data_IF_251760894783
#
_entry.id   IF_251760894783
#
_cell.length_a   1.000
_cell.length_b   1.000
_cell.length_c   1.000
_cell.angle_alpha   90.00
_cell.angle_beta   90.00
_cell.angle_gamma   90.00
#
_symmetry.space_group_name_H-M   'P 1'
#
loop_
_entity.id
_entity.type
_entity.pdbx_description
1 polymer ?
#
# COMPACT_ATOMS: atom_id res chain seq x y z
N UNK A 1 4.70 -10.41 11.20
CA UNK A 1 4.06 -8.51 10.92
C UNK A 1 3.67 -8.32 10.30
N UNK A 2 2.30 -7.58 10.15
CA UNK A 2 1.47 -6.70 9.49
C UNK A 2 2.25 -5.66 9.12
N UNK A 3 1.97 -5.48 8.11
CA UNK A 3 2.28 -3.63 7.62
C UNK A 3 1.56 -3.09 6.83
N UNK A 4 0.85 -2.25 7.18
CA UNK A 4 -0.01 -1.26 6.76
C UNK A 4 -0.23 -0.05 6.38
N UNK A 5 -0.24 -0.29 5.24
CA UNK A 5 -0.15 1.14 4.09
C UNK A 5 -1.39 1.66 4.54
N UNK A 6 -2.08 2.70 5.01
CA UNK A 6 -3.10 3.76 4.32
C UNK A 6 -3.20 4.80 3.82
N UNK A 7 -4.09 5.06 2.78
CA UNK A 7 -3.93 6.09 1.97
C UNK A 7 -4.98 6.74 1.74
N UNK A 8 -5.01 7.97 1.36
CA UNK A 8 -6.47 9.11 1.06
C UNK A 8 -5.46 9.66 -0.30
N UNK A 9 -6.23 9.35 -1.13
CA UNK A 9 -6.08 10.11 -2.19
C UNK A 9 -6.46 11.64 -2.45
N UNK A 10 -5.44 12.73 -3.49
CA UNK A 10 -6.37 14.04 -3.54
C UNK A 10 -7.63 14.13 -4.08
N UNK A 11 -8.65 14.87 -3.67
CA UNK A 11 -10.02 15.19 -4.20
C UNK A 11 -9.86 14.93 -5.78
N UNK A 12 -10.76 13.78 -6.05
CA UNK A 12 -10.99 13.96 -7.76
C UNK A 12 -10.04 12.99 -8.17
N UNK A 13 -9.89 12.25 -7.51
CA UNK A 13 -9.00 11.09 -8.17
C UNK A 13 -9.99 9.58 -8.07
N UNK A 14 -10.02 9.21 -8.83
CA UNK A 14 -10.67 7.80 -9.22
C UNK A 14 -10.00 6.64 -8.62
N UNK A 15 -10.60 6.81 -7.30
CA UNK A 15 -9.75 5.49 -6.38
C UNK A 15 -10.03 3.99 -7.38
N UNK A 16 -11.06 3.66 -8.04
CA UNK A 16 -11.61 2.08 -8.11
C UNK A 16 -10.06 2.17 -9.64
N UNK A 17 -10.24 2.82 -10.27
CA UNK A 17 -9.41 2.83 -11.49
C UNK A 17 -7.90 2.58 -10.81
N UNK A 18 -7.74 2.85 -9.70
CA UNK A 18 -6.19 2.84 -9.29
C UNK A 18 -6.16 1.47 -8.65
N UNK A 19 -7.27 0.56 -8.22
CA UNK A 19 -6.75 -0.42 -7.45
C UNK A 19 -6.19 -2.12 -8.14
N UNK A 20 -6.85 -2.06 -9.32
CA UNK A 20 -5.71 -2.77 -10.00
C UNK A 20 -4.60 -2.98 -10.55
N UNK A 21 -3.90 -1.55 -10.65
CA UNK A 21 -2.66 -1.27 -11.07
C UNK A 21 -2.11 -1.03 -9.77
N UNK A 22 -2.29 -0.48 -8.59
CA UNK A 22 -1.87 -0.50 -7.54
C UNK A 22 -1.63 -2.10 -7.05
N UNK A 23 -2.46 -3.55 -6.91
CA UNK A 23 -2.38 -4.44 -6.47
C UNK A 23 -1.47 -5.13 -7.72
N UNK A 24 -1.26 -4.69 -8.73
CA UNK A 24 0.02 -5.44 -9.62
C UNK A 24 1.17 -5.15 -8.91
N UNK A 25 1.38 -3.71 -8.68
CA UNK A 25 2.94 -3.24 -8.16
C UNK A 25 2.74 -3.96 -6.51
N UNK A 26 1.91 -4.27 -5.64
CA UNK A 26 2.39 -4.98 -4.23
C UNK A 26 2.52 -6.06 -4.85
N UNK A 27 1.84 -7.01 -5.96
CA UNK A 27 2.37 -8.18 -5.73
C UNK A 27 3.55 -8.27 -6.30
N UNK A 28 4.19 -7.56 -7.01
CA UNK A 28 5.49 -7.89 -6.74
C UNK A 28 6.31 -8.31 -5.85
N UNK A 29 6.04 -6.99 -4.75
CA UNK A 29 6.91 -7.73 -3.28
C UNK A 29 6.75 -8.41 -2.62
N UNK A 30 5.81 -9.93 -3.64
CA UNK A 30 6.01 -11.44 -2.94
C UNK A 30 6.96 -11.85 -3.36
N UNK A 31 7.82 -11.54 -3.91
CA UNK A 31 9.31 -11.80 -4.40
C UNK A 31 10.31 -11.71 -3.35
N UNK A 32 10.41 -10.27 -2.69
CA UNK A 32 10.91 -10.38 -2.18
C UNK A 32 10.91 -11.40 -0.97
N UNK A 33 12.06 -11.90 -0.20
CA UNK A 33 12.39 -12.69 0.67
C UNK A 33 11.43 -12.09 1.94
N UNK A 34 10.72 -12.91 2.75
CA UNK A 34 10.04 -12.57 3.53
C UNK A 34 8.82 -11.69 3.77
N UNK A 35 8.83 -11.86 2.52
CA UNK A 35 7.33 -11.13 1.92
C UNK A 35 6.24 -12.39 1.72
N UNK A 36 5.35 -12.51 2.55
CA UNK A 36 4.02 -14.05 2.00
C UNK A 36 3.13 -13.89 1.78
N UNK A 37 2.49 -12.24 2.12
CA UNK A 37 0.92 -12.55 2.04
C UNK A 37 1.03 -10.76 1.49
N UNK A 38 -0.01 -10.70 0.51
CA UNK A 38 -0.81 -9.16 0.41
C UNK A 38 -2.13 -9.34 0.31
N UNK A 39 -3.01 -8.07 0.95
CA UNK A 39 -4.30 -7.99 0.69
C UNK A 39 -4.57 -6.48 0.19
N UNK A 40 -5.33 -5.59 -0.50
CA UNK A 40 -6.12 -4.62 -0.77
C UNK A 40 -7.48 -4.20 -0.12
N UNK A 41 -7.92 -3.65 0.36
CA UNK A 41 -8.86 -3.18 0.83
C UNK A 41 -9.26 -1.80 0.26
N UNK A 42 -10.51 -1.25 -0.42
CA UNK A 42 -10.72 -0.52 -0.38
C UNK A 42 -12.00 -0.03 0.34
N UNK A 43 -11.96 1.30 0.56
CA UNK A 43 -12.93 1.81 1.77
C UNK A 43 -14.37 1.68 0.95
N UNK A 44 -15.55 1.74 1.34
CA UNK A 44 -16.58 1.46 1.41
C UNK A 44 -17.27 2.96 1.78
N UNK A 45 -16.48 4.14 2.32
CA UNK A 45 -17.43 5.14 2.60
C UNK A 45 -16.71 6.36 2.17
N UNK A 46 -17.57 7.44 1.54
CA UNK A 46 -17.38 8.67 0.77
C UNK A 46 -17.65 10.10 1.57
N UNK A 47 -17.10 9.19 2.98
CA UNK A 47 -17.18 10.57 3.86
C UNK A 47 -15.80 11.28 3.73
N UNK A 48 -15.38 12.68 3.86
CA UNK A 48 -14.51 13.37 3.75
C UNK A 48 -13.07 12.80 4.93
N UNK A 49 -13.14 12.60 6.02
CA UNK A 49 -12.70 12.21 7.09
C UNK A 49 -12.03 10.66 7.31
N UNK A 50 -12.15 9.50 6.04
CA UNK A 50 -11.99 8.47 5.86
C UNK A 50 -10.72 8.41 4.80
N UNK A 51 -9.72 7.21 5.03
CA UNK A 51 -9.31 6.91 4.03
C UNK A 51 -9.68 6.08 3.11
N UNK A 52 -9.32 6.30 1.71
CA UNK A 52 -9.71 5.91 0.58
C UNK A 52 -9.09 3.59 0.72
N UNK A 53 -7.88 3.59 0.51
CA UNK A 53 -7.23 2.53 0.29
C UNK A 53 -5.99 1.99 0.82
N UNK A 54 -6.51 0.58 1.97
CA UNK A 54 -5.76 0.01 2.54
C UNK A 54 -4.84 -1.02 1.72
N UNK A 55 -3.38 -1.33 2.13
CA UNK A 55 -2.30 -2.03 1.52
C UNK A 55 -1.69 -2.88 2.77
N UNK A 56 -2.30 -4.69 3.09
CA UNK A 56 -1.47 -4.64 3.79
C UNK A 56 -0.56 -5.83 3.86
N UNK A 57 0.64 -6.12 3.71
CA UNK A 57 1.84 -6.96 3.51
C UNK A 57 2.02 -7.83 5.32
N UNK A 58 1.93 -9.33 4.74
CA UNK A 58 2.50 -10.12 5.72
C UNK A 58 3.92 -10.16 5.58
N UNK A 59 4.56 -10.18 6.58
CA UNK A 59 6.19 -9.93 5.98
C UNK A 59 7.00 -10.38 7.42
N UNK A 60 8.51 -11.32 7.81
CA UNK A 60 8.70 -10.74 8.10
C UNK A 60 9.83 -9.47 8.62
N UNK A 61 9.69 -8.60 10.03
CA UNK A 61 9.98 -7.71 10.24
C UNK A 61 11.84 -7.08 9.59
N UNK A 62 12.50 -8.26 9.28
CA UNK A 62 13.48 -8.48 9.08
C UNK A 62 13.88 -8.19 7.35
N UNK A 63 12.52 -8.19 6.57
CA UNK A 63 12.13 -7.86 5.32
C UNK A 63 12.07 -6.57 4.67
N UNK A 64 11.81 -5.58 5.85
CA UNK A 64 11.38 -4.07 5.82
C UNK A 64 12.03 -2.81 5.08
N UNK A 65 13.84 -3.61 5.82
CA UNK A 65 14.95 -2.51 4.53
C UNK A 65 14.68 -3.38 3.03
N UNK A 66 14.31 -4.26 2.79
CA UNK A 66 14.85 -5.30 1.34
C UNK A 66 13.51 -4.28 0.78
N UNK A 67 12.17 -4.33 1.24
CA UNK A 67 11.46 -4.06 0.90
C UNK A 67 11.12 -2.26 0.34
N UNK A 68 11.82 -1.59 1.59
CA UNK A 68 11.60 -0.31 1.68
C UNK A 68 12.51 0.77 0.04
N UNK A 69 13.92 -0.62 -0.31
CA UNK A 69 14.69 -0.26 -1.43
C UNK A 69 14.00 -1.00 -2.66
N UNK A 70 12.99 -1.60 -2.70
CA UNK A 70 12.57 -2.46 -4.03
C UNK A 70 12.14 -1.83 -4.86
N UNK A 71 12.33 -2.60 -6.33
CA UNK A 71 11.19 -1.93 -7.01
C UNK A 71 10.17 -1.35 -6.98
N UNK A 72 9.54 -2.38 -7.19
CA UNK A 72 7.60 -2.15 -6.56
C UNK A 72 7.35 -1.39 -4.95
N UNK A 73 8.24 -1.06 -4.41
CA UNK A 73 7.89 0.24 -3.39
C UNK A 73 8.75 1.91 -4.12
N UNK A 74 9.79 1.45 -4.73
CA UNK A 74 9.69 2.93 -5.78
C UNK A 74 8.91 3.11 -6.77
N UNK A 75 8.07 1.99 -7.84
CA UNK A 75 7.39 2.52 -8.21
C UNK A 75 6.31 2.96 -8.11
N UNK A 76 5.63 2.48 -6.84
CA UNK A 76 4.39 2.93 -6.24
C UNK A 76 5.14 4.26 -5.52
N UNK A 77 5.85 4.50 -5.17
CA UNK A 77 6.65 5.96 -4.99
C UNK A 77 6.56 7.35 -5.92
N UNK A 78 6.78 6.96 -6.96
CA UNK A 78 6.89 7.62 -7.86
C UNK A 78 5.67 8.03 -9.13
N UNK A 79 5.48 6.38 -9.44
CA UNK A 79 3.79 6.86 -10.10
C UNK A 79 2.52 7.41 -9.29
N UNK A 80 2.49 7.11 -7.65
CA UNK A 80 1.38 7.61 -6.95
C UNK A 80 1.86 8.85 -6.43
N UNK A 81 2.61 8.56 -5.78
CA UNK A 81 3.09 9.82 -4.60
C UNK A 81 2.47 10.97 -4.50
N UNK A 82 2.51 11.45 -5.90
CA UNK A 82 1.64 13.23 -5.80
C UNK A 82 0.11 12.91 -6.10
N UNK A 83 -0.73 11.95 -6.02
CA UNK A 83 -1.95 11.92 -5.79
C UNK A 83 -1.99 11.35 -4.17
N UNK A 84 -1.55 11.13 -3.70
CA UNK A 84 -1.77 10.80 -2.33
C UNK A 84 -1.22 12.00 -1.48
N UNK A 85 -2.90 12.36 -0.54
CA UNK A 85 -3.01 13.37 0.36
C UNK A 85 -2.56 13.36 1.49
N UNK A 86 -2.90 11.95 1.92
CA UNK A 86 -2.48 11.37 3.61
C UNK A 86 -1.96 9.95 3.37
N UNK A 87 -1.40 9.78 4.27
CA UNK A 87 -0.42 8.53 4.29
C UNK A 87 -0.09 8.02 5.84
N UNK A 88 -0.59 6.98 6.11
CA UNK A 88 -0.49 6.45 7.56
C UNK A 88 0.23 5.05 6.95
N UNK A 89 1.03 4.81 7.82
CA UNK A 89 1.83 3.60 7.98
C UNK A 89 1.44 2.98 9.60
N UNK A 90 1.25 1.44 9.48
CA UNK A 90 1.19 0.88 10.63
C UNK A 90 1.77 -0.37 10.63
N UNK A 91 2.58 -0.46 11.63
CA UNK A 91 3.06 -2.06 11.91
C UNK A 91 2.78 -2.54 13.32
N UNK A 92 2.75 -4.18 13.34
CA UNK A 92 2.02 -4.79 14.14
C UNK A 92 2.29 -6.42 13.98
N UNK A 93 2.20 -7.00 15.13
CA UNK A 93 2.87 -8.20 15.66
C UNK A 93 0.96 -8.62 15.69
N UNK A 94 0.89 -9.43 14.66
CA UNK A 94 -0.66 -10.32 15.18
C UNK A 94 -0.14 -11.72 15.87
#
# INVERSE_FOLDING_TARGET
MKHYIIVKFIEGTDVNALVEPVREIFTRTLSIPGIRGLELKSSNSDRSNRFDLMIILDMDKEALPAYDTSEPHLCWKNRYGELIAKKAIFDCDD
#
